data_IF_782982599504
#
_entry.id   IF_782982599504
#
_cell.length_a   1.000
_cell.length_b   1.000
_cell.length_c   1.000
_cell.angle_alpha   90.00
_cell.angle_beta   90.00
_cell.angle_gamma   90.00
#
_symmetry.space_group_name_H-M   'P 1'
#
loop_
_entity.id
_entity.type
_entity.pdbx_description
1 polymer ?
#
# COMPACT_ATOMS: atom_id res chain seq x y z
N UNK A 1 -55.66 -10.21 -28.53
CA UNK A 1 -55.95 -10.67 -26.97
C UNK A 1 -55.23 -11.71 -26.76
N UNK A 2 -53.71 -11.14 -25.75
CA UNK A 2 -53.53 -10.22 -24.64
C UNK A 2 -53.77 -11.53 -23.74
N UNK A 3 -52.82 -12.02 -23.20
CA UNK A 3 -52.51 -12.76 -21.67
C UNK A 3 -51.61 -12.15 -21.82
N UNK A 4 -50.98 -10.97 -20.49
CA UNK A 4 -49.78 -10.64 -20.06
C UNK A 4 -50.35 -11.86 -18.91
N UNK A 5 -49.68 -12.86 -18.24
CA UNK A 5 -49.29 -13.12 -16.99
C UNK A 5 -48.55 -11.99 -16.03
N UNK A 6 -49.28 -11.50 -15.08
CA UNK A 6 -49.30 -11.00 -14.44
C UNK A 6 -48.08 -11.91 -13.39
N UNK A 7 -46.51 -11.14 -13.01
CA UNK A 7 -46.15 -11.16 -12.14
C UNK A 7 -47.06 -10.53 -10.70
N UNK A 8 -47.85 -11.34 -10.12
CA UNK A 8 -48.21 -10.97 -8.75
C UNK A 8 -47.40 -10.46 -7.78
N UNK A 9 -47.76 -9.11 -7.26
CA UNK A 9 -46.56 -8.50 -6.07
C UNK A 9 -47.40 -9.61 -4.82
N UNK A 10 -46.49 -10.46 -4.44
CA UNK A 10 -46.02 -10.63 -3.35
C UNK A 10 -44.88 -10.34 -2.23
N UNK A 11 -45.22 -9.08 -2.09
CA UNK A 11 -45.03 -8.35 -0.85
C UNK A 11 -45.84 -8.67 0.38
N UNK A 12 -45.05 -9.55 1.55
CA UNK A 12 -44.71 -9.52 2.78
C UNK A 12 -44.33 -10.97 3.37
N UNK A 13 -43.30 -10.56 4.23
CA UNK A 13 -42.32 -11.62 4.73
C UNK A 13 -41.69 -12.31 4.33
N UNK A 14 -40.73 -11.96 4.03
CA UNK A 14 -39.33 -12.79 4.00
C UNK A 14 -38.70 -12.39 5.45
N UNK A 15 -38.00 -13.06 6.46
CA UNK A 15 -37.35 -12.80 7.75
C UNK A 15 -35.75 -12.14 7.22
N UNK A 16 -35.36 -10.80 7.20
CA UNK A 16 -33.99 -11.11 7.37
C UNK A 16 -33.07 -10.06 6.12
N UNK A 17 -34.05 -9.55 5.34
CA UNK A 17 -33.21 -8.48 4.39
C UNK A 17 -31.85 -7.42 4.70
N UNK A 18 -31.69 -7.73 5.75
CA UNK A 18 -30.44 -7.07 6.16
C UNK A 18 -29.25 -8.37 6.17
N UNK A 19 -29.20 -8.71 5.02
CA UNK A 19 -28.12 -9.80 4.93
C UNK A 19 -27.09 -8.97 3.83
N UNK A 20 -25.89 -9.18 5.15
CA UNK A 20 -24.84 -9.09 4.43
C UNK A 20 -24.54 -9.95 3.44
N UNK A 21 -23.80 -9.76 2.53
CA UNK A 21 -23.08 -10.79 1.69
C UNK A 21 -22.10 -10.88 1.86
N UNK A 22 -21.77 -12.17 1.87
CA UNK A 22 -21.17 -13.33 2.26
C UNK A 22 -19.36 -12.71 1.15
N UNK A 23 -18.11 -12.60 1.70
CA UNK A 23 -16.89 -12.24 0.70
C UNK A 23 -17.14 -13.15 -0.27
N UNK A 24 -16.36 -12.43 -1.44
CA UNK A 24 -16.24 -13.54 -2.28
C UNK A 24 -14.96 -14.38 -1.84
N UNK A 25 -14.91 -15.78 -1.98
CA UNK A 25 -14.18 -16.61 -1.71
C UNK A 25 -12.71 -17.05 -2.75
N UNK A 26 -11.80 -16.73 -3.03
CA UNK A 26 -10.39 -16.92 -3.68
C UNK A 26 -9.79 -17.74 -4.17
N UNK A 27 -9.34 -18.80 -5.25
CA UNK A 27 -8.82 -19.77 -4.80
C UNK A 27 -7.68 -20.14 -3.88
N UNK A 28 -6.74 -19.57 -4.00
CA UNK A 28 -5.83 -19.38 -2.99
C UNK A 28 -6.18 -18.75 -1.49
N UNK A 29 -4.43 -18.49 -0.64
CA UNK A 29 -4.35 -17.97 0.70
C UNK A 29 -3.08 -17.04 0.38
N UNK A 30 -3.19 -16.20 0.62
CA UNK A 30 -2.14 -15.02 0.87
C UNK A 30 -1.61 -15.56 2.36
N UNK A 31 -0.03 -15.58 1.85
CA UNK A 31 0.98 -16.07 2.90
C UNK A 31 0.69 -15.20 3.75
N UNK A 32 1.33 -15.19 5.31
CA UNK A 32 2.29 -14.40 6.02
C UNK A 32 2.62 -13.97 6.07
N UNK A 33 3.30 -12.88 5.44
CA UNK A 33 4.25 -11.77 5.29
C UNK A 33 4.30 -11.25 6.81
N UNK A 34 5.06 -10.33 7.04
CA UNK A 34 5.80 -9.20 8.22
C UNK A 34 4.95 -7.98 7.62
N UNK A 35 4.09 -7.53 8.86
CA UNK A 35 2.87 -6.77 8.76
C UNK A 35 3.27 -5.38 8.33
N UNK A 36 2.60 -4.54 7.46
CA UNK A 36 3.17 -3.36 7.42
C UNK A 36 3.21 -2.23 7.92
N UNK A 37 3.01 -2.93 9.18
CA UNK A 37 2.71 -1.89 10.68
C UNK A 37 4.03 -2.33 11.44
N UNK A 38 5.11 -3.66 11.13
CA UNK A 38 5.98 -3.71 11.35
C UNK A 38 7.80 -3.00 10.88
N UNK A 39 8.80 -2.81 11.59
CA UNK A 39 9.96 -2.27 11.06
C UNK A 39 10.73 -3.28 10.14
N UNK A 40 9.93 -4.78 9.74
CA UNK A 40 10.83 -5.52 8.80
C UNK A 40 9.73 -5.66 8.03
N UNK A 41 8.35 -4.59 7.69
CA UNK A 41 7.45 -5.05 6.39
C UNK A 41 8.11 -4.95 4.71
N UNK A 42 9.38 -4.78 4.66
CA UNK A 42 10.51 -4.78 3.60
C UNK A 42 10.95 -6.17 3.12
N UNK A 43 10.62 -7.36 4.44
CA UNK A 43 12.11 -8.60 4.29
C UNK A 43 11.68 -9.11 2.97
N UNK A 44 10.23 -9.08 2.97
CA UNK A 44 9.69 -9.56 1.69
C UNK A 44 9.99 -9.33 0.44
N UNK A 45 10.10 -8.70 0.04
CA UNK A 45 10.77 -7.89 -0.86
C UNK A 45 12.60 -9.05 -1.61
N UNK A 46 12.62 -9.08 -2.50
CA UNK A 46 13.94 -9.54 -3.43
C UNK A 46 14.05 -8.36 -4.39
N UNK A 47 15.66 -8.09 -4.46
CA UNK A 47 16.07 -6.28 -5.36
C UNK A 47 16.22 -7.17 -6.40
N UNK A 48 16.21 -6.41 -7.63
CA UNK A 48 16.01 -6.40 -9.13
C UNK A 48 17.58 -6.93 -9.13
N UNK A 49 17.74 -8.16 -10.41
CA UNK A 49 19.33 -8.00 -10.94
C UNK A 49 20.05 -7.35 -11.02
N UNK A 50 20.95 -7.55 -10.47
CA UNK A 50 22.20 -6.63 -10.16
C UNK A 50 22.24 -5.36 -9.57
N UNK A 51 20.98 -5.77 -8.52
CA UNK A 51 21.32 -4.70 -7.21
C UNK A 51 21.63 -5.75 -5.95
N UNK A 52 22.58 -5.12 -5.20
CA UNK A 52 23.02 -5.98 -4.10
C UNK A 52 22.12 -5.88 -3.10
N UNK A 53 21.18 -4.72 -2.88
CA UNK A 53 20.26 -4.82 -1.55
C UNK A 53 19.87 -3.44 -1.54
N UNK A 54 18.18 -3.00 -1.03
CA UNK A 54 17.91 -2.12 -0.74
C UNK A 54 17.98 -1.70 0.90
N UNK A 55 18.30 -0.81 1.42
CA UNK A 55 18.20 -0.11 2.94
C UNK A 55 17.10 0.56 3.04
N UNK A 56 15.96 0.34 4.18
CA UNK A 56 15.10 0.85 4.28
C UNK A 56 15.00 2.07 5.71
N UNK A 57 14.36 2.80 5.28
CA UNK A 57 14.23 4.22 6.63
C UNK A 57 13.17 4.80 6.83
N UNK A 58 12.79 5.03 8.14
CA UNK A 58 11.28 5.46 7.97
C UNK A 58 12.21 6.89 8.93
N UNK A 59 11.29 8.30 8.55
CA UNK A 59 11.46 9.52 8.90
C UNK A 59 10.10 9.79 9.66
N UNK A 60 10.15 10.29 10.64
CA UNK A 60 8.96 11.23 11.43
C UNK A 60 9.37 12.55 11.36
N UNK A 61 8.44 13.05 10.68
CA UNK A 61 8.41 14.94 11.15
C UNK A 61 7.64 15.22 11.80
N UNK A 62 7.78 15.91 13.19
CA UNK A 62 7.02 15.94 14.28
C UNK A 62 6.89 17.67 13.59
N UNK A 63 5.70 18.15 13.75
CA UNK A 63 5.60 19.75 13.45
C UNK A 63 5.87 20.52 14.53
N UNK A 64 6.98 20.86 13.78
CA UNK A 64 7.97 21.79 14.74
C UNK A 64 9.59 21.39 15.28
N UNK A 65 10.04 21.78 14.46
CA UNK A 65 11.71 22.28 14.47
C UNK A 65 12.54 21.36 15.09
N UNK A 66 12.29 20.67 15.12
CA UNK A 66 13.61 18.96 15.49
C UNK A 66 13.87 18.52 14.09
N UNK A 67 15.41 18.22 13.77
CA UNK A 67 15.67 17.38 12.85
C UNK A 67 14.63 15.97 12.73
N UNK A 68 14.09 15.40 11.76
CA UNK A 68 13.70 14.04 11.96
C UNK A 68 14.43 13.15 12.19
N UNK A 69 14.15 12.31 12.81
CA UNK A 69 14.40 10.99 13.70
C UNK A 69 14.57 9.57 12.52
N UNK A 70 15.63 9.35 12.27
CA UNK A 70 16.10 8.37 11.01
C UNK A 70 16.09 6.86 12.18
N UNK A 71 14.50 5.95 11.66
CA UNK A 71 14.31 4.57 12.03
C UNK A 71 14.88 3.64 11.00
N UNK A 72 15.81 2.77 11.51
CA UNK A 72 16.08 1.58 10.04
C UNK A 72 15.04 0.73 10.13
N UNK A 73 13.96 0.21 8.82
CA UNK A 73 12.93 -0.78 8.56
C UNK A 73 13.62 -1.51 7.93
N UNK A 74 14.95 -2.24 8.22
CA UNK A 74 15.70 -3.22 7.51
C UNK A 74 16.10 -3.03 6.45
N UNK A 75 16.06 -4.40 5.48
CA UNK A 75 16.64 -4.43 3.69
C UNK A 75 16.36 -5.52 3.13
N UNK A 76 16.29 -5.26 1.57
CA UNK A 76 15.39 -6.12 0.99
C UNK A 76 16.99 -6.62 0.31
N UNK A 77 17.51 -7.91 0.20
CA UNK A 77 19.05 -8.60 -0.15
C UNK A 77 20.49 -7.96 1.09
N UNK A 78 20.94 -7.89 0.50
CA UNK A 78 22.37 -7.23 1.37
C UNK A 78 23.11 -5.96 0.73
N UNK A 79 22.61 -4.99 1.03
CA UNK A 79 22.92 -3.67 0.67
C UNK A 79 24.95 -3.55 0.91
N UNK A 80 25.29 -2.89 0.08
CA UNK A 80 26.48 -3.10 -0.26
C UNK A 80 27.83 -3.99 -0.28
N UNK A 81 26.63 -5.30 -0.15
CA UNK A 81 27.68 -6.63 -0.43
C UNK A 81 28.65 -6.64 -1.57
N UNK A 82 28.55 -6.10 -3.15
CA UNK A 82 29.28 -5.96 -4.01
C UNK A 82 30.24 -4.53 -4.35
N UNK A 83 29.95 -3.89 -3.18
CA UNK A 83 30.82 -2.52 -3.14
C UNK A 83 32.24 -3.24 -3.00
N UNK A 84 33.38 -2.36 -3.40
CA UNK A 84 35.00 -2.69 -3.42
C UNK A 84 35.30 -1.75 -1.78
N UNK A 85 34.74 -1.07 -1.78
CA UNK A 85 34.56 -0.46 -0.49
C UNK A 85 33.75 -0.18 0.37
N UNK A 86 32.96 -1.35 0.91
CA UNK A 86 31.87 -1.57 1.95
C UNK A 86 31.77 -0.79 3.02
N UNK A 87 32.64 -0.30 3.46
CA UNK A 87 32.80 0.54 4.51
C UNK A 87 32.20 2.26 4.28
N UNK A 88 32.83 2.58 3.11
CA UNK A 88 32.78 3.50 2.24
C UNK A 88 31.15 3.55 1.64
N UNK A 89 30.61 2.45 1.36
CA UNK A 89 28.90 2.38 0.83
C UNK A 89 28.29 2.78 2.17
N UNK A 90 28.31 1.62 2.81
CA UNK A 90 27.63 1.69 4.21
C UNK A 90 27.64 2.86 5.12
N UNK A 91 29.05 3.75 4.77
CA UNK A 91 28.59 5.28 5.61
C UNK A 91 27.99 6.47 4.55
N UNK A 92 27.71 6.06 3.27
CA UNK A 92 26.92 7.05 2.51
C UNK A 92 26.17 6.78 2.06
N UNK A 93 25.30 5.50 2.56
CA UNK A 93 23.58 5.15 2.69
C UNK A 93 23.62 5.86 4.39
N UNK A 94 24.34 5.99 5.74
CA UNK A 94 24.05 6.31 6.60
C UNK A 94 23.77 7.90 6.45
N UNK A 95 24.86 8.35 5.97
CA UNK A 95 25.24 9.61 5.94
C UNK A 95 23.89 10.20 4.67
N UNK A 96 23.77 9.61 3.79
CA UNK A 96 22.10 10.06 2.83
C UNK A 96 21.02 9.74 3.65
N UNK A 97 20.69 9.11 4.56
CA UNK A 97 19.75 8.77 4.87
C UNK A 97 19.10 9.87 6.17
N UNK A 98 20.08 10.58 6.68
CA UNK A 98 20.12 11.77 7.84
C UNK A 98 19.59 12.86 7.41
N UNK A 99 19.81 12.84 5.44
CA UNK A 99 19.85 14.26 4.45
C UNK A 99 18.37 13.25 4.11
N UNK A 100 17.66 12.80 4.06
CA UNK A 100 16.45 12.41 3.25
C UNK A 100 15.49 13.62 3.19
N UNK A 101 15.01 14.04 2.17
CA UNK A 101 14.01 14.75 2.63
C UNK A 101 12.43 14.76 1.47
N UNK A 102 12.87 13.58 1.41
CA UNK A 102 11.91 12.73 0.20
C UNK A 102 11.37 11.36 0.36
N UNK A 103 10.30 10.57 0.29
CA UNK A 103 9.71 9.28 0.28
C UNK A 103 8.18 9.17 0.01
N UNK A 104 7.53 8.02 0.61
CA UNK A 104 6.31 7.63 0.15
C UNK A 104 6.12 7.92 1.50
N UNK A 105 4.67 7.98 1.70
CA UNK A 105 3.59 7.81 2.61
C UNK A 105 3.36 6.20 3.16
N UNK A 106 3.39 5.35 3.89
CA UNK A 106 3.20 3.92 4.34
C UNK A 106 1.38 3.82 4.23
N UNK A 107 0.72 3.25 3.55
CA UNK A 107 -0.43 3.00 3.50
C UNK A 107 -1.57 3.08 4.77
N UNK A 108 -0.56 3.05 6.36
CA UNK A 108 -1.18 3.00 7.24
C UNK A 108 -1.09 4.46 7.82
N UNK A 109 -0.13 5.22 7.55
CA UNK A 109 0.15 6.35 8.14
C UNK A 109 -1.28 7.00 8.58
N UNK A 110 -2.35 7.18 7.88
CA UNK A 110 -3.28 7.77 7.93
C UNK A 110 -3.46 9.29 7.69
N UNK A 111 -4.46 9.93 7.17
CA UNK A 111 -4.44 11.54 6.55
C UNK A 111 -3.45 12.33 7.25
N UNK A 112 -3.25 12.28 8.50
CA UNK A 112 -2.73 13.33 9.68
C UNK A 112 -1.28 12.84 9.69
N UNK A 113 -0.28 12.03 9.54
CA UNK A 113 0.78 11.65 10.07
C UNK A 113 1.73 12.32 8.94
N UNK A 114 2.62 12.61 9.47
CA UNK A 114 3.70 13.16 7.81
C UNK A 114 5.19 11.97 8.11
N UNK A 115 4.68 10.87 8.63
CA UNK A 115 5.66 9.63 7.95
C UNK A 115 5.80 9.70 6.91
N UNK A 116 7.02 9.27 6.62
CA UNK A 116 7.43 8.78 5.80
C UNK A 116 8.58 7.87 5.50
N UNK A 117 8.33 6.84 4.73
CA UNK A 117 9.22 5.70 4.21
C UNK A 117 10.40 6.15 3.21
N UNK A 118 11.40 5.61 2.79
CA UNK A 118 12.29 5.59 1.84
C UNK A 118 13.26 4.92 1.77
N UNK A 119 14.19 4.84 0.88
CA UNK A 119 15.21 3.95 0.66
C UNK A 119 16.32 4.13 -0.03
N UNK A 120 17.21 3.01 0.01
CA UNK A 120 18.50 3.75 -0.96
C UNK A 120 18.91 2.65 -1.59
N UNK A 121 18.80 2.14 -2.88
CA UNK A 121 19.63 0.91 -3.78
C UNK A 121 21.07 1.23 -3.91
N UNK A 122 21.83 -0.21 -3.54
CA UNK A 122 23.33 -0.29 -3.76
C UNK A 122 23.38 -1.38 -4.83
N UNK A 123 24.36 -1.04 -5.42
CA UNK A 123 25.08 -1.55 -6.88
C UNK A 123 26.70 -1.62 -7.16
N UNK A 124 27.18 -2.20 -6.76
CA UNK A 124 28.71 -2.29 -6.44
C UNK A 124 29.08 -0.93 -5.30
N UNK A 125 29.89 0.17 -5.86
CA UNK A 125 30.16 1.17 -5.42
C UNK A 125 28.84 2.41 -5.38
N UNK A 126 27.86 2.44 -5.58
CA UNK A 126 26.93 3.25 -6.17
C UNK A 126 25.66 2.88 -5.04
N UNK A 127 25.25 4.73 -4.60
CA UNK A 127 24.20 4.29 -3.46
C UNK A 127 23.49 5.21 -4.20
N UNK A 128 21.94 4.91 -4.68
CA UNK A 128 20.91 5.50 -5.38
C UNK A 128 19.79 5.99 -4.56
N UNK A 129 19.19 7.24 -4.04
CA UNK A 129 17.94 7.23 -3.59
C UNK A 129 16.70 6.83 -3.93
N UNK A 130 15.57 6.42 -2.95
CA UNK A 130 14.52 5.71 -3.74
C UNK A 130 13.70 6.97 -2.90
N UNK A 131 12.94 7.99 -3.53
CA UNK A 131 12.35 9.12 -3.08
C UNK A 131 10.16 8.22 -3.13
N UNK A 132 10.48 7.50 -4.17
CA UNK A 132 8.95 6.64 -4.45
C UNK A 132 8.41 5.46 -4.65
N UNK A 133 7.23 5.09 -4.33
CA UNK A 133 6.60 4.02 -5.04
C UNK A 133 7.17 3.17 -6.39
N UNK A 134 7.02 4.37 -7.47
CA UNK A 134 7.48 3.61 -8.35
C UNK A 134 9.05 3.14 -8.93
N UNK A 135 10.26 4.09 -8.27
CA UNK A 135 11.28 4.16 -8.26
C UNK A 135 11.66 2.71 -7.21
N UNK A 136 10.99 2.33 -6.19
CA UNK A 136 10.66 0.90 -5.17
C UNK A 136 10.54 -0.01 -6.59
N UNK A 137 9.47 -0.10 -7.00
CA UNK A 137 8.98 -1.02 -8.08
C UNK A 137 9.90 -1.82 -8.95
N UNK A 138 10.49 -0.45 -9.31
CA UNK A 138 11.46 -0.68 -10.80
C UNK A 138 12.69 -1.82 -9.24
N UNK A 139 13.31 -1.37 -8.34
CA UNK A 139 14.38 -1.60 -7.97
C UNK A 139 13.37 -3.16 -7.36
N UNK A 140 12.46 -3.39 -7.12
CA UNK A 140 12.44 -5.10 -6.89
C UNK A 140 11.76 -5.88 -7.68
N UNK A 141 11.23 -5.20 -9.23
CA UNK A 141 10.75 -6.19 -10.07
C UNK A 141 11.60 -6.90 -10.80
N UNK A 142 11.77 -7.84 -11.71
CA UNK A 142 10.19 -9.00 -11.69
C UNK A 142 9.51 -9.72 -10.08
N UNK A 143 8.51 -8.73 -9.75
CA UNK A 143 8.28 -10.40 -9.05
C UNK A 143 8.18 -11.77 -9.03
N UNK A 144 8.55 -12.21 -8.46
CA UNK A 144 8.99 -13.73 -9.39
C UNK A 144 7.48 -15.10 -8.37
N UNK A 145 7.91 -14.81 -6.98
CA UNK A 145 6.94 -15.57 -5.93
C UNK A 145 5.99 -15.06 -4.97
N UNK A 146 4.60 -15.42 -5.19
CA UNK A 146 3.52 -14.76 -4.28
C UNK A 146 4.14 -14.75 -3.03
N UNK A 147 4.77 -14.52 -2.03
CA UNK A 147 5.61 -14.09 -0.89
C UNK A 147 5.60 -12.38 -1.49
N UNK A 148 6.91 -11.99 -2.66
CA UNK A 148 7.32 -10.89 -3.03
C UNK A 148 6.06 -10.59 -3.01
N UNK A 149 4.86 -10.81 -4.05
CA UNK A 149 3.33 -10.05 -4.77
C UNK A 149 2.98 -9.92 -3.12
N UNK A 150 2.69 -10.34 -2.28
CA UNK A 150 2.00 -9.87 -1.04
C UNK A 150 2.86 -9.28 -0.22
N UNK A 151 4.32 -8.95 -0.16
CA UNK A 151 4.99 -7.79 0.30
C UNK A 151 5.05 -6.41 -0.27
N UNK A 152 5.05 -6.53 -1.79
CA UNK A 152 4.73 -5.62 -2.43
C UNK A 152 3.53 -4.97 -2.38
N UNK A 153 2.35 -5.70 -2.47
CA UNK A 153 0.92 -5.26 -2.43
C UNK A 153 0.85 -4.85 -0.86
N UNK A 154 1.54 -5.04 0.44
CA UNK A 154 1.05 -4.54 1.49
C UNK A 154 1.89 -3.10 1.60
N UNK A 155 3.06 -2.83 1.23
CA UNK A 155 4.07 -1.86 1.21
C UNK A 155 3.21 -0.63 0.10
N UNK A 156 2.36 -1.25 -0.79
CA UNK A 156 1.46 -0.31 -1.73
C UNK A 156 0.09 0.34 -1.62
N UNK A 157 -0.99 -0.68 -1.00
CA UNK A 157 -1.63 -0.77 -0.80
C UNK A 157 -2.51 -1.06 0.51
N UNK A 158 -1.04 -1.47 1.96
CA UNK A 158 -1.65 -1.77 2.79
C UNK A 158 -2.05 -3.16 3.22
N UNK A 159 -2.47 -3.37 4.53
CA UNK A 159 -2.44 -5.20 5.09
C UNK A 159 -3.29 -6.12 3.96
N UNK A 160 -2.86 -7.46 3.87
CA UNK A 160 -3.84 -7.75 3.62
C UNK A 160 -4.03 -8.93 5.12
N UNK A 161 -4.83 -9.63 5.31
CA UNK A 161 -5.68 -10.89 6.13
C UNK A 161 -4.76 -11.69 5.76
N UNK A 162 -4.12 -12.19 6.23
CA UNK A 162 -3.75 -13.31 6.34
C UNK A 162 -4.50 -14.49 6.68
N UNK A 163 -4.37 -15.60 6.14
CA UNK A 163 -5.66 -16.91 6.39
C UNK A 163 -6.49 -17.01 5.66
N UNK A 164 -6.69 -16.05 4.88
CA UNK A 164 -7.80 -15.52 4.32
C UNK A 164 -7.79 -16.26 2.96
N UNK A 165 -8.71 -16.77 1.84
CA UNK A 165 -8.73 -16.96 1.22
C UNK A 165 -9.33 -15.77 -0.50
N UNK A 166 -7.91 -15.07 -0.29
CA UNK A 166 -8.02 -13.70 -1.01
C UNK A 166 -7.10 -13.33 -2.07
N UNK A 167 -6.49 -14.93 -2.49
CA UNK A 167 -5.15 -14.72 -3.78
C UNK A 167 -6.21 -15.54 -4.70
N UNK A 168 -5.69 -15.09 -5.79
CA UNK A 168 -5.68 -15.71 -7.11
C UNK A 168 -4.47 -15.87 -8.25
N UNK A 169 -3.26 -16.53 -8.63
CA UNK A 169 -1.99 -16.69 -9.22
C UNK A 169 -2.20 -16.72 -10.31
N UNK A 170 -2.16 -15.49 -11.66
CA UNK A 170 -2.33 -15.97 -12.86
C UNK A 170 -1.06 -15.76 -13.45
N UNK A 171 -0.80 -16.19 -14.85
CA UNK A 171 0.25 -16.26 -15.52
C UNK A 171 1.27 -14.70 -15.50
N UNK A 172 0.41 -13.77 -15.76
CA UNK A 172 0.55 -12.34 -15.71
C UNK A 172 0.97 -11.47 -14.38
N UNK A 173 0.75 -12.02 -13.56
CA UNK A 173 0.98 -12.07 -11.63
C UNK A 173 -0.35 -12.53 -10.97
N UNK A 174 -1.02 -11.81 -10.13
CA UNK A 174 -1.97 -12.15 -9.19
C UNK A 174 -2.70 -11.26 -9.04
N UNK A 175 -4.46 -11.80 -8.85
CA UNK A 175 -5.30 -10.84 -7.86
C UNK A 175 -5.19 -11.20 -6.41
N UNK A 176 -5.65 -9.59 -6.25
CA UNK A 176 -5.88 -10.03 -4.21
C UNK A 176 -6.84 -9.38 -4.40
N UNK A 177 -7.86 -9.75 -3.51
CA UNK A 177 -8.93 -9.43 -2.26
C UNK A 177 -9.08 -8.47 -1.12
N UNK A 178 -9.46 -7.44 -1.22
CA UNK A 178 -9.34 -6.80 -0.16
C UNK A 178 -10.75 -6.00 0.28
N UNK A 179 -11.06 -6.41 1.62
CA UNK A 179 -11.94 -5.83 1.98
C UNK A 179 -12.08 -4.44 3.16
N UNK A 180 -12.65 -3.59 2.38
CA UNK A 180 -12.90 -2.23 3.12
C UNK A 180 -14.36 -1.85 3.97
N UNK A 181 -13.72 -2.05 5.21
CA UNK A 181 -14.80 -1.23 6.28
C UNK A 181 -15.44 -0.24 6.81
N UNK A 182 -14.76 0.56 5.24
CA UNK A 182 -15.14 2.36 6.10
C UNK A 182 -16.71 2.91 5.27
N UNK A 183 -16.40 3.91 4.49
CA UNK A 183 -18.04 4.18 4.00
C UNK A 183 -18.90 3.18 3.52
N UNK A 184 -19.07 1.96 4.03
CA UNK A 184 -19.94 1.04 4.06
C UNK A 184 -18.97 -0.02 3.87
N UNK A 185 -19.41 -1.45 3.59
CA UNK A 185 -18.58 -3.08 3.85
C UNK A 185 -18.31 -3.25 1.87
N UNK A 186 -16.88 -3.26 1.40
CA UNK A 186 -17.31 -3.28 0.53
C UNK A 186 -15.65 -4.79 -0.05
N UNK A 187 -15.51 -5.29 -0.84
CA UNK A 187 -14.12 -5.74 -1.53
C UNK A 187 -14.19 -5.58 -2.43
N UNK A 188 -12.65 -4.93 -2.71
CA UNK A 188 -11.64 -4.70 -3.70
C UNK A 188 -10.93 -5.77 -4.60
N UNK A 189 -10.70 -5.66 -5.70
CA UNK A 189 -9.74 -6.75 -6.50
C UNK A 189 -9.35 -6.13 -6.94
N UNK A 190 -7.63 -6.59 -6.52
CA UNK A 190 -6.68 -6.05 -7.69
C UNK A 190 -5.75 -6.62 -8.12
N UNK A 191 -5.71 -6.30 -9.82
CA UNK A 191 -4.28 -6.74 -10.13
C UNK A 191 -3.37 -6.54 -9.71
N UNK A 192 -2.13 -7.59 -9.55
CA UNK A 192 -1.05 -6.88 -9.41
C UNK A 192 -0.15 -7.73 -10.71
N UNK A 193 0.52 -7.42 -11.71
CA UNK A 193 1.73 -7.86 -12.72
C UNK A 193 2.57 -8.25 -12.23
N UNK A 194 3.35 -9.07 -12.67
CA UNK A 194 4.63 -9.32 -12.52
C UNK A 194 5.80 -8.40 -12.75
N UNK A 195 5.95 -7.09 -13.22
CA UNK A 195 6.77 -6.12 -12.72
C UNK A 195 6.06 -4.76 -11.66
N UNK A 196 5.28 -5.37 -10.74
CA UNK A 196 4.90 -4.47 -9.91
C UNK A 196 3.32 -3.34 -9.85
N UNK A 197 3.02 -3.54 -11.06
CA UNK A 197 1.83 -2.59 -11.49
C UNK A 197 0.67 -3.07 -10.73
N UNK A 198 0.08 -2.16 -9.64
CA UNK A 198 -1.27 -2.55 -8.78
C UNK A 198 -2.77 -1.57 -10.06
N UNK A 199 -3.33 -2.60 -10.15
CA UNK A 199 -5.08 -2.01 -10.89
C UNK A 199 -6.21 -2.67 -9.96
N UNK A 200 -7.08 -1.55 -9.47
CA UNK A 200 -8.71 -2.21 -9.27
C UNK A 200 -8.98 -2.54 -10.62
N UNK A 201 -9.37 -3.98 -9.96
CA UNK A 201 -10.11 -4.25 -11.57
C UNK A 201 -11.62 -4.44 -11.63
N UNK A 202 -12.12 -4.68 -10.03
CA UNK A 202 -13.30 -4.83 -9.57
C UNK A 202 -13.42 -4.57 -8.19
N UNK A 203 -14.80 -3.78 -7.80
CA UNK A 203 -15.22 -3.37 -6.92
C UNK A 203 -16.78 -4.08 -6.43
N UNK A 204 -17.30 -4.70 -5.46
CA UNK A 204 -18.18 -4.48 -5.06
C UNK A 204 -18.70 -4.72 -3.72
N UNK A 205 -20.26 -4.21 -3.22
CA UNK A 205 -20.95 -3.69 -2.16
C UNK A 205 -21.04 -4.90 -1.39
N UNK A 206 -20.72 -4.97 -0.12
CA UNK A 206 -20.94 -6.35 0.30
C UNK A 206 -22.36 -6.06 1.63
N UNK A 207 -22.68 -4.88 1.96
CA UNK A 207 -23.65 -4.58 2.09
C UNK A 207 -24.87 -3.85 1.32
N UNK A 208 -25.86 -4.09 1.37
CA UNK A 208 -27.37 -3.52 0.42
C UNK A 208 -27.50 -1.89 0.64
N UNK A 209 -27.09 -1.52 2.02
CA UNK A 209 -27.69 0.22 2.43
C UNK A 209 -26.64 0.52 3.26
N UNK A 210 -25.05 0.80 2.33
CA UNK A 210 -24.14 1.60 3.20
C UNK A 210 -24.78 2.52 4.06
N UNK A 211 -24.08 2.25 5.09
CA UNK A 211 -24.49 3.25 6.89
C UNK A 211 -23.56 4.94 6.16
N UNK A 212 -24.57 6.16 6.28
CA UNK A 212 -24.25 6.93 5.70
C UNK A 212 -22.89 7.60 6.38
N UNK A 213 -22.08 7.68 5.41
CA UNK A 213 -20.75 8.44 5.67
C UNK A 213 -20.75 9.29 6.58
N UNK A 214 -19.82 9.91 7.76
CA UNK A 214 -19.88 11.19 8.54
C UNK A 214 -19.43 11.95 7.50
N UNK A 215 -20.18 12.63 6.48
CA UNK A 215 -19.09 13.35 6.07
C UNK A 215 -18.52 14.34 7.00
N UNK A 216 -17.01 13.94 6.87
CA UNK A 216 -16.37 15.11 7.98
C UNK A 216 -15.98 16.14 6.36
N UNK A 217 -17.28 17.03 6.91
CA UNK A 217 -17.47 18.32 6.75
C UNK A 217 -15.73 19.04 6.55
N UNK A 218 -14.71 18.64 6.02
CA UNK A 218 -13.70 19.54 5.76
C UNK A 218 -14.13 21.34 5.95
N UNK A 219 -13.83 21.40 7.28
CA UNK A 219 -13.84 22.83 7.67
C UNK A 219 -13.15 23.76 6.61
N UNK A 220 -13.44 23.97 5.48
CA UNK A 220 -12.54 25.04 4.53
C UNK A 220 -12.93 26.17 5.61
N UNK A 221 -11.63 26.68 6.46
CA UNK A 221 -11.50 27.78 6.95
C UNK A 221 -11.30 28.63 6.38
N UNK A 222 -12.49 29.77 6.07
CA UNK A 222 -12.36 30.27 5.42
C UNK A 222 -11.67 31.49 5.55
N UNK A 223 -9.86 31.56 5.25
CA UNK A 223 -9.00 32.59 5.14
C UNK A 223 -9.63 33.17 4.20
N UNK A 224 -9.86 34.58 4.75
CA UNK A 224 -10.50 35.90 4.65
C UNK A 224 -9.05 36.64 4.14
N UNK A 225 -8.83 36.54 2.71
CA UNK A 225 -7.86 37.49 1.93
C UNK A 225 -8.49 38.82 2.30
N UNK A 226 -7.94 39.53 3.28
CA UNK A 226 -7.94 41.08 2.59
C UNK A 226 -7.01 41.17 1.69
N UNK A 227 -7.83 41.77 0.82
CA UNK A 227 -6.80 42.35 -0.98
C UNK A 227 -6.81 43.63 0.10
N UNK A 228 -5.52 44.24 0.85
CA UNK A 228 -5.24 45.61 0.99
C UNK A 228 -5.14 46.52 -0.93
N UNK A 229 -6.18 47.17 -0.90
CA UNK A 229 -6.12 48.22 -1.84
C UNK A 229 -5.06 48.73 -1.65
N UNK A 230 -3.75 48.86 -1.89
CA UNK A 230 -2.82 50.70 -2.03
C UNK A 230 -3.19 51.35 -2.91
N UNK A 231 -3.62 52.18 -2.55
CA UNK A 231 -3.93 53.53 -3.06
C UNK A 231 -2.05 54.68 -2.45
#
# INVERSE_FOLDING_TARGET
MKHLTTCIVALLLLPGCNGDLDATELPETAPCVASPASLDRYAGLTPASGVDGIAFFYADEPQGLNRPEVVTLGAAGKPCSGARDRDACQREVTERSLQATSGWNPPDSGAFRHDRDFGFVTRGDAVVPIATLEELRVAVAPLETVEEAVAWFQVNRGPLRCGDRNLESASDGWVFRVESTGCGHREHFFKLTRDGAITLTRERALEAKPAPCPLVLRQRSARTIRLRELA
#
